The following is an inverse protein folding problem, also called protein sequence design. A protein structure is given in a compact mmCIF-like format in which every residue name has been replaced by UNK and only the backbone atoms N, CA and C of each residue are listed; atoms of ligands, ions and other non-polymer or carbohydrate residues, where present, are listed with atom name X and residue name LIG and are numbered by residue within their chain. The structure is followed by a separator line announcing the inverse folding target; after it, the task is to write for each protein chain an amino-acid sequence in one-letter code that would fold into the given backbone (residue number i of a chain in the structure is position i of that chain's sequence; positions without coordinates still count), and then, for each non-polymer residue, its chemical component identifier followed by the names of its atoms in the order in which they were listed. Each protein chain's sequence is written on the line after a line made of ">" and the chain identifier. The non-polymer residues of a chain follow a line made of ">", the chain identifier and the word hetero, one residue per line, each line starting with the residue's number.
data_IF_835063775279
#
_entry.id   IF_835063775279
#
_cell.length_a   1.000
_cell.length_b   1.000
_cell.length_c   1.000
_cell.angle_alpha   90.00
_cell.angle_beta   90.00
_cell.angle_gamma   90.00
#
_symmetry.space_group_name_H-M   'P 1'
#
loop_
_entity.id
_entity.type
_entity.pdbx_description
1 polymer ?
#
# COMPACT_ATOMS: atom_id res chain seq x y z
N UNK A 1 6.30 -9.48 14.58
CA UNK A 1 5.05 -8.70 14.28
C UNK A 1 5.47 -7.38 13.86
N UNK A 2 5.15 -6.20 12.61
CA UNK A 2 5.74 -5.80 11.98
C UNK A 2 5.64 -4.75 10.91
N UNK A 3 5.46 -4.00 10.49
CA UNK A 3 5.32 -2.91 9.44
C UNK A 3 6.54 -3.09 8.50
N UNK A 4 6.70 -2.80 7.20
CA UNK A 4 7.74 -2.85 6.09
C UNK A 4 7.57 -1.39 5.23
N UNK A 5 8.70 -0.68 5.57
CA UNK A 5 9.00 0.29 4.09
C UNK A 5 8.89 0.04 2.79
N UNK A 6 8.25 0.49 1.80
CA UNK A 6 8.33 0.22 0.51
C UNK A 6 8.55 1.13 -0.41
N UNK A 7 10.24 1.42 -1.03
CA UNK A 7 10.13 3.12 -1.43
C UNK A 7 9.39 2.87 -2.95
N UNK A 8 9.25 3.84 -3.23
CA UNK A 8 8.19 3.82 -4.73
C UNK A 8 9.01 4.75 -5.42
N UNK A 9 8.83 5.21 -6.93
CA UNK A 9 9.14 6.50 -7.58
C UNK A 9 8.25 8.17 -6.62
N UNK A 10 8.94 8.37 -7.52
CA UNK A 10 8.90 9.70 -6.77
C UNK A 10 9.08 10.43 -5.53
N UNK A 11 9.74 9.70 -4.87
CA UNK A 11 9.91 9.91 -3.90
C UNK A 11 9.19 9.17 -2.98
N UNK A 12 8.07 8.69 -2.86
CA UNK A 12 7.04 8.00 -2.09
C UNK A 12 7.43 6.96 -1.83
N UNK A 13 6.82 6.90 -0.26
CA UNK A 13 6.82 5.75 0.20
C UNK A 13 5.88 4.89 0.98
N UNK A 14 5.62 3.54 0.39
CA UNK A 14 4.49 2.63 1.35
C UNK A 14 5.03 2.41 2.44
N UNK A 15 4.11 2.52 3.53
CA UNK A 15 4.28 2.15 4.73
C UNK A 15 3.40 0.44 5.27
N UNK A 16 3.54 -0.33 5.14
CA UNK A 16 2.36 -1.75 5.13
C UNK A 16 2.75 -2.89 5.95
N UNK A 17 2.12 -3.33 6.60
CA UNK A 17 1.92 -4.81 7.02
C UNK A 17 3.09 -6.21 6.35
N UNK A 18 4.42 -6.55 7.14
CA UNK A 18 5.34 -7.23 6.39
C UNK A 18 4.35 -8.51 5.48
N UNK A 19 3.29 -8.78 5.71
CA UNK A 19 2.66 -10.16 4.87
C UNK A 19 2.08 -9.19 3.65
N UNK A 20 1.93 -7.96 3.70
CA UNK A 20 1.70 -7.30 2.16
C UNK A 20 2.56 -7.34 1.42
N UNK A 21 2.38 -7.84 -0.03
CA UNK A 21 3.27 -7.69 -1.24
C UNK A 21 3.12 -6.80 -2.29
N UNK A 22 4.21 -5.94 -2.57
CA UNK A 22 4.04 -5.04 -3.57
C UNK A 22 4.24 -5.52 -4.36
N UNK A 23 4.04 -5.51 -6.05
CA UNK A 23 4.42 -5.98 -6.90
C UNK A 23 4.10 -4.54 -7.52
N UNK A 24 5.14 -3.65 -8.74
CA UNK A 24 5.49 -2.79 -9.28
C UNK A 24 5.29 -2.85 -10.80
N UNK A 25 5.14 -1.83 -11.83
CA UNK A 25 4.80 -1.67 -12.98
C UNK A 25 5.44 -0.06 -13.19
N UNK A 26 6.82 0.02 -13.35
CA UNK A 26 6.48 1.53 -13.41
C UNK A 26 6.63 2.39 -12.47
N UNK A 27 5.39 3.32 -12.31
CA UNK A 27 4.96 4.06 -11.75
C UNK A 27 3.69 3.84 -10.97
N UNK A 28 2.84 2.51 -11.73
CA UNK A 28 2.16 1.64 -11.01
C UNK A 28 2.18 0.50 -10.00
N UNK A 29 1.52 0.40 -9.21
CA UNK A 29 1.79 -0.55 -7.90
C UNK A 29 0.40 -1.50 -7.79
N UNK A 30 0.20 -2.59 -7.40
CA UNK A 30 -0.52 -3.70 -6.93
C UNK A 30 -0.26 -4.02 -5.76
N UNK A 31 -0.88 -3.86 -4.45
CA UNK A 31 -1.04 -4.48 -3.40
C UNK A 31 -1.70 -5.47 -2.95
N UNK A 32 -1.12 -6.48 -3.14
CA UNK A 32 -1.85 -8.08 -2.67
C UNK A 32 -1.72 -8.13 -1.15
N UNK A 33 -2.47 -8.63 0.00
CA UNK A 33 -2.24 -9.19 1.00
C UNK A 33 -1.94 -10.55 1.43
N UNK A 34 -1.95 -11.63 1.99
CA UNK A 34 -1.40 -12.68 2.33
C UNK A 34 -2.85 -14.07 2.12
N UNK A 35 -3.85 -13.30 1.88
CA UNK A 35 -4.72 -14.10 1.41
C UNK A 35 -4.72 -14.22 -0.52
N UNK A 36 -3.55 -13.43 -0.92
CA UNK A 36 -3.42 -13.32 -2.39
C UNK A 36 -4.49 -12.28 -3.04
N UNK A 37 -5.56 -11.79 -2.40
CA UNK A 37 -6.32 -10.63 -2.47
C UNK A 37 -5.38 -9.42 -3.22
N UNK A 38 -6.39 -9.00 -4.44
CA UNK A 38 -5.50 -7.45 -4.24
C UNK A 38 -6.91 -6.74 -4.21
N UNK A 39 -5.64 -5.99 -2.96
CA UNK A 39 -6.33 -4.50 -1.90
C UNK A 39 -6.24 -3.38 -2.70
N UNK A 40 -5.58 -3.16 -3.19
CA UNK A 40 -4.73 -1.57 -3.95
C UNK A 40 -4.14 -1.78 -5.35
N UNK A 41 -4.84 -1.05 -6.00
CA UNK A 41 -3.96 -0.81 -7.50
C UNK A 41 -3.84 0.56 -7.58
N UNK A 42 -2.53 1.11 -7.46
CA UNK A 42 -2.37 3.04 -7.36
C UNK A 42 -0.93 3.21 -8.14
N UNK A 43 -1.03 4.61 -8.94
CA UNK A 43 -0.17 5.03 -8.92
C UNK A 43 0.59 6.24 -8.38
N UNK A 44 1.65 6.40 -8.61
CA UNK A 44 2.17 8.17 -7.95
C UNK A 44 2.97 8.76 -8.94
N UNK A 45 3.53 10.12 -8.95
CA UNK A 45 3.61 10.99 -9.76
C UNK A 45 4.39 11.85 -8.86
N UNK A 46 4.82 12.93 -9.35
CA UNK A 46 5.92 14.06 -8.50
C UNK A 46 4.96 14.49 -7.33
N UNK A 47 3.23 15.02 -7.46
CA UNK A 47 2.76 15.50 -6.48
C UNK A 47 1.31 14.74 -6.48
N UNK A 48 1.22 13.77 -6.70
CA UNK A 48 -0.45 12.91 -7.15
C UNK A 48 -0.05 11.55 -6.51
N UNK A 49 -0.80 11.07 -5.81
CA UNK A 49 -0.67 9.71 -5.32
C UNK A 49 -2.42 10.00 -6.00
N UNK A 50 -2.37 8.70 -6.80
CA UNK A 50 -4.18 8.27 -7.36
C UNK A 50 -4.63 6.48 -7.19
N UNK A 51 -5.61 6.67 -6.53
CA UNK A 51 -6.19 4.95 -6.73
C UNK A 51 -7.40 4.42 -7.62
N UNK A 52 -6.71 3.72 -8.22
CA UNK A 52 -6.91 2.82 -9.58
C UNK A 52 -8.70 2.16 -9.25
N UNK A 53 -8.09 0.95 -8.10
CA UNK A 53 -9.02 0.50 -7.51
C UNK A 53 -8.60 0.16 -5.96
N UNK A 54 -9.32 0.28 -5.13
CA UNK A 54 -9.54 -0.47 -3.68
C UNK A 54 -10.32 -1.88 -3.03
N UNK A 55 -10.03 -2.32 -2.39
CA UNK A 55 -10.74 -3.26 -1.59
C UNK A 55 -11.32 -2.35 -0.17
N UNK A 56 -12.67 -2.56 -0.47
CA UNK A 56 -13.79 -1.97 0.72
C UNK A 56 -12.91 -1.80 1.86
N UNK A 57 -12.19 -2.91 2.34
CA UNK A 57 -11.51 -3.24 3.53
C UNK A 57 -10.01 -2.47 4.14
N UNK A 58 -9.99 -1.79 2.86
CA UNK A 58 -8.37 -1.20 3.15
C UNK A 58 -8.73 0.31 3.92
N UNK A 59 -8.13 0.51 4.99
CA UNK A 59 -7.80 1.50 5.38
C UNK A 59 -6.43 2.49 5.48
N UNK A 60 -6.40 3.46 4.53
CA UNK A 60 -4.62 3.88 4.55
C UNK A 60 -5.46 5.22 4.91
N UNK A 61 -3.80 5.84 5.06
CA UNK A 61 -3.49 7.11 5.39
C UNK A 61 -2.62 7.58 4.38
N UNK A 62 -2.50 9.16 3.72
CA UNK A 62 -1.88 9.77 3.29
C UNK A 62 -1.00 11.00 3.29
N UNK A 63 0.20 10.97 3.29
CA UNK A 63 0.57 11.92 4.06
C UNK A 63 1.52 12.95 3.10
N UNK A 64 1.06 14.04 2.34
CA UNK A 64 1.60 14.52 0.81
C UNK A 64 2.97 14.87 1.36
N UNK A 65 2.82 15.91 2.60
CA UNK A 65 4.38 16.55 3.03
C UNK A 65 5.65 15.35 3.12
N UNK A 66 4.82 14.82 3.31
CA UNK A 66 6.65 13.11 3.44
C UNK A 66 6.13 12.11 2.14
N UNK A 67 5.22 13.00 0.99
CA UNK A 67 5.23 11.84 0.11
C UNK A 67 5.06 10.31 0.67
N UNK A 68 4.13 10.04 2.01
CA UNK A 68 3.47 8.71 2.19
C UNK A 68 2.27 8.36 2.54
N UNK A 69 2.46 7.31 2.04
CA UNK A 69 0.54 6.27 1.98
C UNK A 69 1.54 4.91 3.34
N UNK A 70 0.14 5.16 4.16
CA UNK A 70 0.52 3.67 5.24
C UNK A 70 -0.69 3.40 5.41
N UNK A 71 -0.56 2.28 5.03
CA UNK A 71 -1.98 1.31 5.57
C UNK A 71 -2.04 1.18 6.69
N UNK A 72 -2.96 0.90 7.30
CA UNK A 72 -3.37 0.92 9.04
C UNK A 72 -3.93 -0.43 9.40
N UNK A 73 -4.40 -1.55 8.03
CA UNK A 73 -4.68 -2.48 8.79
C UNK A 73 -3.41 -3.50 8.40
N UNK A 74 -3.68 -4.40 10.01
CA UNK A 74 -2.78 -5.55 10.25
C UNK A 74 -3.92 -6.53 9.76
N UNK A 75 -3.18 -7.75 9.26
CA UNK A 75 -3.77 -8.31 9.15
C UNK A 75 -4.79 -9.50 10.84
N UNK A 76 -5.74 -9.65 10.15
CA UNK A 76 -6.36 -10.34 11.40
C UNK A 76 -5.97 -11.56 11.70
N UNK A 77 -5.73 -11.41 13.17
CA UNK A 77 -5.14 -12.24 14.33
C UNK A 77 -6.11 -13.74 14.26
N UNK A 78 -6.91 -13.34 13.77
CA UNK A 78 -8.04 -14.69 14.11
C UNK A 78 -9.18 -15.27 12.53
N UNK A 79 -8.74 -16.34 12.05
CA UNK A 79 -9.31 -17.27 11.56
C UNK A 79 -8.65 -18.61 11.76
N UNK A 80 -8.86 -18.97 13.47
CA UNK A 80 -8.64 -20.67 13.89
C UNK A 80 -10.13 -21.21 13.78
#
# INVERSE_FOLDING_TARGET
>A
MGNKSHGLKCGWTLIAHKTFKVFSNDNAYIVIDEDSDVVMHFTVKESEFEVINNNWGISYKVIPGFKTIKFLNVPDEDDE
#
